data_IF_114631153785
#
_entry.id   IF_114631153785
#
_cell.length_a   1.000
_cell.length_b   1.000
_cell.length_c   1.000
_cell.angle_alpha   90.00
_cell.angle_beta   90.00
_cell.angle_gamma   90.00
#
_symmetry.space_group_name_H-M   'P 1'
#
loop_
_entity.id
_entity.type
_entity.pdbx_description
1 polymer ?
#
# COMPACT_ATOMS: atom_id res chain seq x y z
N UNK A 1 8.81 0.28 25.77
CA UNK A 1 9.36 1.59 25.60
C UNK A 1 8.19 2.43 24.97
N UNK A 2 8.46 3.61 24.94
CA UNK A 2 7.59 4.62 24.71
C UNK A 2 7.44 4.98 23.24
N UNK A 3 5.81 5.23 22.55
CA UNK A 3 5.78 5.28 20.80
C UNK A 3 6.42 6.34 20.56
N UNK A 4 6.66 7.17 20.89
CA UNK A 4 7.72 8.36 20.73
C UNK A 4 9.26 7.88 21.31
N UNK A 5 9.55 7.73 21.80
CA UNK A 5 11.25 6.65 21.65
C UNK A 5 10.96 5.85 20.61
N UNK A 6 10.16 5.07 20.37
CA UNK A 6 10.23 3.86 18.79
C UNK A 6 10.21 4.93 17.78
N UNK A 7 9.73 6.11 17.46
CA UNK A 7 9.74 7.10 16.62
C UNK A 7 10.53 7.79 16.33
N UNK A 8 11.39 8.13 17.50
CA UNK A 8 12.40 8.91 17.04
C UNK A 8 13.71 8.37 17.22
N UNK A 9 14.09 7.26 17.43
CA UNK A 9 14.74 6.00 17.35
C UNK A 9 14.70 5.30 15.57
N UNK A 10 13.88 5.90 14.93
CA UNK A 10 13.07 5.59 13.57
C UNK A 10 13.57 6.60 12.56
N UNK A 11 13.17 7.89 13.08
CA UNK A 11 13.48 9.27 13.28
C UNK A 11 15.20 9.57 12.31
N UNK A 12 16.22 9.20 14.03
CA UNK A 12 17.27 9.65 14.08
C UNK A 12 18.09 8.34 12.83
N UNK A 13 17.48 6.72 12.49
CA UNK A 13 18.69 6.46 12.15
C UNK A 13 18.20 6.22 10.28
N UNK A 14 18.38 6.52 9.23
CA UNK A 14 17.95 6.46 8.03
C UNK A 14 17.68 5.30 7.69
N UNK A 15 18.40 4.07 8.03
CA UNK A 15 18.05 2.51 7.68
C UNK A 15 17.64 1.62 8.42
N UNK A 16 17.13 2.87 9.59
CA UNK A 16 15.88 2.04 10.35
C UNK A 16 14.43 1.73 9.72
N UNK A 17 13.81 0.73 10.00
CA UNK A 17 12.47 0.53 9.28
C UNK A 17 11.77 0.06 10.48
N UNK A 18 10.75 0.20 10.47
CA UNK A 18 9.49 0.26 11.50
C UNK A 18 9.05 -1.81 11.24
N UNK A 19 9.43 -2.63 10.16
CA UNK A 19 9.91 -4.15 9.91
C UNK A 19 10.78 -4.57 11.03
N UNK A 20 11.72 -3.37 11.78
CA UNK A 20 12.95 -4.11 12.13
C UNK A 20 12.44 -4.02 13.67
N UNK A 21 11.69 -3.63 14.35
CA UNK A 21 10.94 -3.21 15.50
C UNK A 21 10.80 -4.27 16.40
N UNK A 22 11.17 -4.77 17.72
CA UNK A 22 10.51 -5.87 18.36
C UNK A 22 9.12 -5.74 18.36
N UNK A 23 8.72 -7.18 18.98
CA UNK A 23 7.06 -7.46 19.00
C UNK A 23 7.02 -6.42 20.30
N UNK A 24 7.36 -5.64 21.12
CA UNK A 24 7.05 -5.18 22.52
C UNK A 24 6.93 -3.71 21.37
N UNK A 25 7.86 -3.42 21.35
CA UNK A 25 7.90 -1.98 20.55
C UNK A 25 6.60 -1.74 19.50
N UNK A 26 6.86 -2.53 18.68
CA UNK A 26 5.52 -2.61 17.58
C UNK A 26 4.27 -2.99 18.40
N UNK A 27 3.67 -3.72 19.12
CA UNK A 27 2.67 -3.47 19.69
C UNK A 27 2.59 -2.43 20.75
N UNK A 28 3.48 -1.53 21.24
CA UNK A 28 3.55 -0.37 21.58
C UNK A 28 3.15 0.73 20.44
N UNK A 29 3.69 1.15 19.53
CA UNK A 29 3.23 1.59 18.74
C UNK A 29 1.87 1.51 18.19
N UNK A 30 1.16 0.38 17.56
CA UNK A 30 0.07 0.07 17.50
C UNK A 30 -0.95 0.43 18.12
N UNK A 31 -0.56 -0.05 19.63
CA UNK A 31 -1.98 0.35 20.81
C UNK A 31 -1.89 2.46 20.71
N UNK A 32 -0.84 2.72 20.38
CA UNK A 32 -1.14 4.73 20.14
C UNK A 32 -1.84 4.46 18.88
N UNK A 33 -1.89 4.26 18.22
CA UNK A 33 -2.04 4.35 16.65
C UNK A 33 -3.67 3.80 16.69
N UNK A 34 -4.08 2.83 17.26
CA UNK A 34 -5.20 2.48 17.73
C UNK A 34 -6.01 3.34 18.66
N UNK A 35 -5.48 4.03 19.87
CA UNK A 35 -6.38 4.64 20.37
C UNK A 35 -6.00 6.12 19.61
N UNK A 36 -5.24 6.20 18.76
CA UNK A 36 -5.51 7.62 17.61
C UNK A 36 -7.09 7.27 16.80
N UNK A 37 -7.41 6.19 15.94
CA UNK A 37 -8.41 6.10 15.48
C UNK A 37 -9.45 6.16 15.83
N UNK A 38 -9.50 5.82 17.46
CA UNK A 38 -10.74 5.77 18.07
C UNK A 38 -11.29 7.27 18.43
N UNK A 39 -10.11 8.28 18.58
CA UNK A 39 -10.35 9.32 18.54
C UNK A 39 -10.56 10.33 17.56
N UNK A 40 -9.98 9.43 16.25
CA UNK A 40 -10.37 10.28 15.35
C UNK A 40 -11.13 9.57 13.85
N UNK A 41 -12.56 9.02 14.42
CA UNK A 41 -13.16 8.61 13.43
C UNK A 41 -13.57 8.97 12.01
N UNK A 42 -12.77 10.64 11.23
CA UNK A 42 -12.95 10.93 10.04
C UNK A 42 -11.82 10.05 9.44
N UNK A 43 -10.87 9.19 9.80
CA UNK A 43 -9.49 8.63 8.86
C UNK A 43 -10.87 7.93 7.80
N UNK A 44 -10.35 8.19 6.73
CA UNK A 44 -11.54 7.15 5.33
C UNK A 44 -10.32 6.21 4.83
N UNK A 45 -10.12 5.42 5.26
CA UNK A 45 -8.92 4.61 4.59
C UNK A 45 -9.78 4.52 3.58
N UNK A 46 -9.57 4.40 2.36
CA UNK A 46 -9.72 3.89 0.86
C UNK A 46 -8.71 2.66 0.51
N UNK A 47 -9.28 1.72 0.51
CA UNK A 47 -8.69 0.49 0.41
C UNK A 47 -8.82 0.42 -1.64
N UNK A 48 -7.52 0.28 -1.91
CA UNK A 48 -6.92 0.40 -3.22
C UNK A 48 -7.94 -1.22 -3.77
N UNK A 49 -9.00 -0.57 -4.99
CA UNK A 49 -9.07 -1.59 -5.10
C UNK A 49 -8.90 -2.66 -6.01
N UNK A 50 -8.80 -4.13 -5.66
CA UNK A 50 -8.14 -4.96 -6.48
C UNK A 50 -9.14 -5.54 -7.27
N UNK A 51 -9.87 -5.07 -8.00
CA UNK A 51 -10.27 -5.25 -9.70
C UNK A 51 -9.27 -5.00 -10.52
N UNK A 52 -8.64 -6.17 -10.80
CA UNK A 52 -8.14 -6.12 -12.21
C UNK A 52 -8.33 -4.89 -13.08
N UNK A 53 -7.89 -4.09 -13.65
CA UNK A 53 -7.98 -3.34 -14.84
C UNK A 53 -9.05 -3.86 -15.97
N UNK A 54 -9.98 -3.93 -16.34
CA UNK A 54 -10.64 -4.78 -17.22
C UNK A 54 -9.90 -4.42 -18.58
N UNK A 55 -9.47 -5.68 -19.23
CA UNK A 55 -8.44 -5.42 -20.90
C UNK A 55 -9.59 -4.72 -21.55
N UNK A 56 -9.06 -3.42 -21.95
CA UNK A 56 -9.13 -2.71 -22.87
C UNK A 56 -9.58 -3.40 -24.12
N UNK A 57 -10.31 -3.55 -24.89
CA UNK A 57 -10.81 -5.01 -26.06
C UNK A 57 -9.64 -3.81 -26.89
N UNK A 58 -8.92 -4.55 -27.26
CA UNK A 58 -7.93 -4.70 -28.58
C UNK A 58 -8.45 -4.58 -29.65
N UNK A 59 -8.18 -3.23 -30.15
CA UNK A 59 -9.22 -2.78 -31.62
C UNK A 59 -8.24 -4.37 -32.82
N UNK A 60 -9.72 -5.24 -33.26
CA UNK A 60 -9.08 -6.14 -33.49
C UNK A 60 -8.27 -5.65 -35.23
N UNK A 61 -7.54 -6.54 -35.20
CA UNK A 61 -6.28 -5.98 -36.51
C UNK A 61 -7.32 -6.17 -37.48
N UNK A 62 -6.95 -5.67 -39.03
CA UNK A 62 -7.62 -5.26 -39.93
C UNK A 62 -7.28 -6.62 -40.49
N UNK A 63 -7.59 -7.90 -40.93
CA UNK A 63 -7.32 -8.63 -41.67
C UNK A 63 -6.91 -7.96 -43.27
N UNK A 64 -5.80 -7.81 -43.57
CA UNK A 64 -4.93 -8.02 -44.82
C UNK A 64 -5.16 -9.04 -45.71
N UNK A 65 -6.30 -8.90 -46.44
CA UNK A 65 -6.46 -9.99 -47.53
C UNK A 65 -5.72 -9.72 -48.71
N UNK A 66 -4.63 -9.65 -49.16
CA UNK A 66 -3.91 -9.25 -50.09
C UNK A 66 -3.37 -10.49 -50.59
N UNK A 67 -4.14 -10.64 -51.99
CA UNK A 67 -3.05 -11.68 -52.82
C UNK A 67 -3.71 -12.95 -52.96
N UNK A 68 -4.05 -13.98 -54.28
CA UNK A 68 -3.18 -13.81 -54.84
C UNK A 68 -3.98 -15.00 -56.51
N UNK A 69 -3.71 -14.16 -57.35
CA UNK A 69 -4.48 -14.84 -58.57
C UNK A 69 -4.01 -16.60 -58.65
N UNK A 70 -5.30 -17.22 -59.58
CA UNK A 70 -5.60 -18.39 -60.58
C UNK A 70 -6.47 -18.43 -61.72
#
# INVERSE_FOLDING_TARGET
MSAIAILEKLGADPDADVRDLTNEEHAALMQKIQAFKEINAALIITEPDDSEPDEEDKPSEPSDNDDDKA
#
